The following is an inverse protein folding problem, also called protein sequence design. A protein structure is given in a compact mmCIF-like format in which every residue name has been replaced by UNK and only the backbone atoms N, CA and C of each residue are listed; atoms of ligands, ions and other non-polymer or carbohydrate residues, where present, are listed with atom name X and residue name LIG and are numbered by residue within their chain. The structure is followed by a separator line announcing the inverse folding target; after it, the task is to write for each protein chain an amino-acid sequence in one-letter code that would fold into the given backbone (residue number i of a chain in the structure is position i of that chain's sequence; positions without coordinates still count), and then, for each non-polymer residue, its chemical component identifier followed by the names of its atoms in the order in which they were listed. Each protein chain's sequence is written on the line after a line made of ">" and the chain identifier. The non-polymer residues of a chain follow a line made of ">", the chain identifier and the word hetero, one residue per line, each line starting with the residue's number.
data_IF_078551655219
#
_entry.id   IF_078551655219
#
_cell.length_a   1.000
_cell.length_b   1.000
_cell.length_c   1.000
_cell.angle_alpha   90.00
_cell.angle_beta   90.00
_cell.angle_gamma   90.00
#
_symmetry.space_group_name_H-M   'P 1'
#
loop_
_entity.id
_entity.type
_entity.pdbx_description
1 polymer ?
#
# COMPACT_ATOMS: atom_id res chain seq x y z
N UNK A 1 8.24 -17.96 -13.39
CA UNK A 1 7.87 -17.14 -13.44
C UNK A 1 7.45 -16.44 -12.91
N UNK A 2 7.84 -15.08 -12.17
CA UNK A 2 7.18 -14.25 -10.73
C UNK A 2 6.46 -13.42 -11.32
N UNK A 3 5.18 -13.31 -11.13
CA UNK A 3 4.29 -11.96 -11.75
C UNK A 3 4.45 -11.28 -10.55
N UNK A 4 4.59 -10.24 -10.46
CA UNK A 4 4.78 -9.09 -9.69
C UNK A 4 3.32 -8.51 -9.89
N UNK A 5 2.57 -8.82 -8.96
CA UNK A 5 1.37 -7.60 -8.84
C UNK A 5 1.45 -6.11 -8.65
N UNK A 6 0.50 -5.33 -9.45
CA UNK A 6 0.85 -3.81 -9.11
C UNK A 6 -0.26 -4.01 -7.98
N UNK A 7 0.25 -3.53 -7.09
CA UNK A 7 -0.76 -2.64 -5.54
C UNK A 7 -1.51 -1.50 -5.90
N UNK A 8 -2.65 -1.91 -5.24
CA UNK A 8 -3.62 -0.81 -5.42
C UNK A 8 -3.51 0.32 -4.27
N UNK A 9 -2.63 0.97 -4.13
CA UNK A 9 -2.56 1.72 -2.52
C UNK A 9 -3.30 2.42 -2.46
N UNK A 10 -4.24 3.13 -3.34
CA UNK A 10 -5.38 3.74 -2.78
C UNK A 10 -6.97 2.99 -2.11
N UNK A 11 -6.62 1.51 -2.37
CA UNK A 11 -7.43 0.66 -2.17
C UNK A 11 -7.21 -0.02 -0.94
N UNK A 12 -5.54 0.20 -0.10
CA UNK A 12 -5.21 -0.28 0.45
C UNK A 12 -5.10 0.63 1.98
N UNK A 13 -5.41 2.09 1.41
CA UNK A 13 -5.16 2.73 2.24
C UNK A 13 -6.67 3.13 2.68
N UNK A 14 -7.19 3.18 1.51
CA UNK A 14 -8.96 3.31 2.13
C UNK A 14 -9.64 1.84 3.44
N UNK A 15 -8.97 0.96 3.07
CA UNK A 15 -9.03 -0.47 4.09
C UNK A 15 -8.49 -0.15 5.06
N UNK A 16 -7.02 0.86 5.76
CA UNK A 16 -6.69 0.83 6.62
C UNK A 16 -6.99 2.08 7.34
N UNK A 17 -7.99 3.15 6.58
CA UNK A 17 -8.40 4.65 7.18
C UNK A 17 -9.32 3.80 7.49
N UNK A 18 -10.55 3.16 7.21
CA UNK A 18 -11.80 2.18 7.82
C UNK A 18 -11.45 1.07 8.89
N UNK A 19 -10.84 0.87 8.73
CA UNK A 19 -10.37 -0.11 10.08
C UNK A 19 -10.02 0.45 10.86
N UNK A 20 -8.78 1.39 11.18
CA UNK A 20 -8.47 2.46 12.12
C UNK A 20 -9.91 3.55 12.47
N UNK A 21 -10.66 3.67 12.19
CA UNK A 21 -11.80 4.55 12.60
C UNK A 21 -12.98 3.88 12.69
N UNK A 22 -13.29 4.39 14.16
CA UNK A 22 -14.86 3.71 14.48
C UNK A 22 -16.27 4.69 13.83
N UNK A 23 -15.91 5.60 13.17
CA UNK A 23 -17.09 6.34 12.78
C UNK A 23 -16.83 6.53 11.05
N UNK A 24 -18.31 6.37 10.41
CA UNK A 24 -17.94 6.49 9.23
C UNK A 24 -17.06 8.04 8.37
N UNK A 25 -16.34 7.87 7.60
CA UNK A 25 -15.46 8.78 6.97
C UNK A 25 -15.97 9.37 5.78
N UNK A 26 -16.05 10.68 5.37
CA UNK A 26 -16.47 10.77 3.89
C UNK A 26 -16.25 12.22 3.89
N UNK A 27 -15.51 12.40 2.45
CA UNK A 27 -14.70 13.15 2.27
C UNK A 27 -15.02 13.81 0.85
N UNK A 28 -16.03 14.75 0.27
CA UNK A 28 -16.52 15.73 -0.96
C UNK A 28 -15.18 16.43 -1.82
N UNK A 29 -14.02 16.72 -0.77
CA UNK A 29 -13.31 17.17 -1.15
C UNK A 29 -12.11 16.89 -1.30
N UNK A 30 -10.80 16.64 -2.03
CA UNK A 30 -9.60 16.52 -2.84
C UNK A 30 -8.72 17.11 -1.50
N UNK A 31 -8.86 18.13 -1.24
CA UNK A 31 -8.20 19.25 -0.03
C UNK A 31 -8.42 18.77 1.25
N UNK A 32 -9.80 17.80 1.34
CA UNK A 32 -10.27 16.99 2.74
C UNK A 32 -9.45 16.33 2.79
N UNK A 33 -8.96 15.23 2.14
CA UNK A 33 -7.88 14.09 2.56
C UNK A 33 -7.09 14.47 3.22
N UNK A 34 -6.44 13.55 4.26
CA UNK A 34 -4.92 13.48 4.55
C UNK A 34 -4.09 13.54 3.37
N UNK A 35 -3.17 13.99 4.01
CA UNK A 35 -1.85 14.23 3.20
C UNK A 35 -1.32 12.90 2.64
N UNK A 36 -1.41 11.99 3.04
CA UNK A 36 -0.84 10.43 2.89
C UNK A 36 -1.80 10.10 1.54
N UNK A 37 -3.14 10.08 1.35
CA UNK A 37 -4.40 9.68 0.56
C UNK A 37 -4.39 10.84 -0.70
N UNK A 38 -3.90 12.11 -0.07
CA UNK A 38 -3.43 12.87 -1.66
C UNK A 38 -2.70 12.41 -2.32
N UNK A 39 -1.58 11.97 -1.44
CA UNK A 39 -0.02 11.90 -2.29
C UNK A 39 -0.59 10.62 -2.85
N UNK A 40 -1.22 9.79 -2.54
CA UNK A 40 -1.48 7.83 -3.61
C UNK A 40 -2.79 8.68 -4.65
N UNK A 41 -3.31 9.40 -4.38
CA UNK A 41 -4.20 9.79 -5.80
C UNK A 41 -3.27 10.33 -6.90
N UNK A 42 -1.99 11.43 -6.49
CA UNK A 42 -1.60 11.86 -7.23
C UNK A 42 -0.33 11.37 -7.90
N UNK A 43 0.10 10.01 -7.40
CA UNK A 43 0.97 9.05 -7.82
C UNK A 43 0.15 8.01 -8.90
N UNK A 44 -1.09 8.02 -8.17
CA UNK A 44 -2.20 7.05 -9.68
C UNK A 44 -2.45 7.86 -10.66
N UNK A 45 -3.04 9.40 -10.77
CA UNK A 45 -2.77 10.01 -11.91
C UNK A 45 -1.45 10.52 -12.17
N UNK A 46 -0.12 9.99 -12.16
CA UNK A 46 0.64 10.21 -12.66
C UNK A 46 0.92 9.18 -13.50
N UNK A 47 0.05 7.83 -13.22
CA UNK A 47 0.40 6.68 -13.95
C UNK A 47 2.20 5.64 -13.25
N UNK A 48 2.49 6.12 -11.55
CA UNK A 48 3.43 5.19 -10.86
C UNK A 48 3.14 4.08 -10.79
N UNK A 49 3.87 2.99 -11.28
CA UNK A 49 3.39 1.54 -11.15
C UNK A 49 3.69 1.07 -9.77
N UNK A 50 2.81 1.04 -8.81
CA UNK A 50 2.99 0.34 -7.33
C UNK A 50 3.15 -1.31 -6.73
N UNK A 51 4.06 -1.34 -6.82
CA UNK A 51 5.16 -3.25 -6.78
C UNK A 51 4.58 -3.64 -5.38
N UNK A 52 3.15 -4.54 -5.06
CA UNK A 52 3.66 -5.40 -4.14
C UNK A 52 4.28 -5.96 -3.64
N UNK A 53 5.68 -5.60 -2.78
CA UNK A 53 6.45 -6.86 -2.35
C UNK A 53 6.75 -7.35 -1.24
N UNK A 54 6.53 -8.93 -1.35
CA UNK A 54 6.76 -9.20 0.24
C UNK A 54 7.98 -9.31 0.21
N UNK A 55 8.75 -8.97 0.86
CA UNK A 55 10.14 -8.80 1.43
C UNK A 55 9.89 -10.27 2.82
N UNK A 56 10.35 -11.31 2.26
CA UNK A 56 11.13 -12.81 2.65
C UNK A 56 12.00 -12.03 3.66
N UNK A 57 11.85 -12.25 5.12
CA UNK A 57 13.18 -12.54 5.94
C UNK A 57 13.92 -13.30 5.08
N UNK A 58 15.07 -13.09 4.92
CA UNK A 58 16.21 -14.36 4.74
C UNK A 58 16.81 -14.61 6.29
N UNK A 59 16.24 -15.36 6.73
CA UNK A 59 16.89 -16.12 8.09
C UNK A 59 18.16 -16.72 7.71
N UNK A 60 18.90 -16.31 7.71
CA UNK A 60 20.33 -16.62 7.23
C UNK A 60 20.88 -18.08 8.30
N UNK A 61 19.91 -19.40 7.99
CA UNK A 61 20.67 -20.59 8.30
C UNK A 61 22.01 -20.27 7.89
N UNK A 62 23.10 -20.50 9.05
CA UNK A 62 24.06 -20.70 8.66
C UNK A 62 24.38 -22.43 8.51
N UNK A 63 25.01 -23.09 7.32
CA UNK A 63 25.30 -24.51 6.77
C UNK A 63 25.49 -24.99 7.97
N UNK A 64 25.07 -26.26 7.94
CA UNK A 64 25.86 -27.41 8.53
C UNK A 64 25.70 -28.37 7.36
N UNK A 65 27.02 -28.83 7.00
CA UNK A 65 26.99 -30.02 5.88
C UNK A 65 26.94 -31.39 6.93
N UNK A 66 25.50 -32.61 6.71
CA UNK A 66 26.01 -33.61 6.64
C UNK A 66 25.89 -34.41 5.51
#
# INVERSE_FOLDING_TARGET
>A
QHIYREGNKLADYLANLAINSTKKKTFSSFQQLPSLGRKIINMEKAQIPSLRCCTKRILQHHAQRC
#
